data_IF_905136120766
#
_entry.id   IF_905136120766
#
_cell.length_a   1.000
_cell.length_b   1.000
_cell.length_c   1.000
_cell.angle_alpha   90.00
_cell.angle_beta   90.00
_cell.angle_gamma   90.00
#
_symmetry.space_group_name_H-M   'P 1'
#
loop_
_entity.id
_entity.type
_entity.pdbx_description
1 polymer ?
#
# COMPACT_ATOMS: atom_id res chain seq x y z
N UNK A 1 17.08 18.62 40.05
CA UNK A 1 15.97 17.44 39.91
C UNK A 1 15.30 17.58 39.22
N UNK A 2 14.03 18.19 38.92
CA UNK A 2 12.85 17.86 38.20
C UNK A 2 13.14 18.24 37.17
N UNK A 3 14.06 19.07 36.51
CA UNK A 3 14.21 19.54 35.15
C UNK A 3 15.07 18.37 34.50
N UNK A 4 15.87 17.75 34.92
CA UNK A 4 16.12 16.41 34.65
C UNK A 4 15.41 14.99 34.11
N UNK A 5 14.25 15.04 35.59
CA UNK A 5 13.37 13.78 34.78
C UNK A 5 12.75 14.45 34.09
N UNK A 6 12.27 15.69 33.76
CA UNK A 6 11.37 15.89 32.59
C UNK A 6 12.31 15.77 31.64
N UNK A 7 13.44 15.87 31.16
CA UNK A 7 14.19 15.40 30.41
C UNK A 7 14.78 13.99 29.94
N UNK A 8 14.89 13.52 31.26
CA UNK A 8 14.46 11.44 30.73
C UNK A 8 13.62 11.26 30.42
N UNK A 9 12.44 11.44 30.72
CA UNK A 9 10.79 11.60 30.20
C UNK A 9 10.96 11.58 29.06
N UNK A 10 11.54 12.79 28.26
CA UNK A 10 11.51 13.04 26.92
C UNK A 10 12.18 12.25 26.06
N UNK A 11 13.03 11.62 26.67
CA UNK A 11 14.04 10.70 26.06
C UNK A 11 13.49 9.33 26.01
N UNK A 12 12.88 9.12 26.87
CA UNK A 12 12.45 7.71 26.58
C UNK A 12 10.95 7.47 26.32
N UNK A 13 10.37 8.77 25.87
CA UNK A 13 9.27 8.86 25.67
C UNK A 13 9.11 7.85 23.87
N UNK A 14 9.12 7.76 23.07
CA UNK A 14 10.04 7.47 22.19
C UNK A 14 10.00 6.03 22.08
N UNK A 15 10.84 5.56 22.89
CA UNK A 15 11.12 3.98 23.48
C UNK A 15 9.86 3.18 23.36
N UNK A 16 9.04 3.85 23.82
CA UNK A 16 7.75 3.16 25.18
C UNK A 16 6.58 3.74 23.58
N UNK A 17 7.23 4.64 23.11
CA UNK A 17 5.51 4.30 21.95
C UNK A 17 6.27 3.77 20.42
N UNK A 18 7.34 3.27 20.63
CA UNK A 18 7.85 1.98 19.35
C UNK A 18 7.66 1.05 19.57
N UNK A 19 6.88 0.28 20.44
CA UNK A 19 6.44 -1.18 21.19
C UNK A 19 5.50 -1.36 19.73
N UNK A 20 6.23 -2.31 18.84
CA UNK A 20 5.64 -2.46 17.71
C UNK A 20 4.35 -3.37 17.96
N UNK A 21 3.07 -2.96 17.20
CA UNK A 21 2.35 -3.70 16.96
C UNK A 21 1.92 -5.49 17.26
N UNK A 22 1.46 -6.14 18.36
CA UNK A 22 2.13 -7.76 18.34
C UNK A 22 1.12 -8.13 17.10
N UNK A 23 0.53 -7.46 16.36
CA UNK A 23 -0.45 -7.86 14.97
C UNK A 23 0.57 -7.55 14.15
N UNK A 24 1.78 -7.05 14.08
CA UNK A 24 2.64 -6.49 13.13
C UNK A 24 2.43 -7.77 11.99
N UNK A 25 3.77 -8.47 12.55
CA UNK A 25 3.68 -10.00 11.51
C UNK A 25 2.45 -10.55 10.98
N UNK A 26 1.29 -10.88 11.70
CA UNK A 26 -0.10 -11.38 11.00
C UNK A 26 -0.46 -10.28 9.97
N UNK A 27 -0.57 -9.41 10.29
CA UNK A 27 -1.05 -8.02 9.50
C UNK A 27 -0.04 -8.02 8.30
N UNK A 28 1.39 -7.82 8.06
CA UNK A 28 1.94 -8.40 6.91
C UNK A 28 2.05 -9.46 6.74
N UNK A 29 1.83 -10.52 7.06
CA UNK A 29 1.35 -11.94 6.32
C UNK A 29 0.19 -12.05 5.30
N UNK A 30 -0.68 -11.29 6.09
CA UNK A 30 -2.12 -11.31 5.69
C UNK A 30 -1.82 -10.21 4.62
N UNK A 31 -1.36 -9.32 4.30
CA UNK A 31 -1.24 -8.17 3.47
C UNK A 31 -0.40 -8.71 2.27
N UNK A 32 0.97 -9.28 2.53
CA UNK A 32 1.37 -9.74 1.27
C UNK A 32 0.95 -10.82 0.47
N UNK A 33 -0.08 -11.82 1.56
CA UNK A 33 -0.73 -13.16 0.74
C UNK A 33 -1.96 -12.45 -0.29
N UNK A 34 -2.95 -11.18 0.60
CA UNK A 34 -3.90 -10.87 -0.52
C UNK A 34 -3.20 -9.59 -1.97
N UNK A 35 -1.91 -9.66 -1.39
CA UNK A 35 -1.49 -8.60 -2.56
C UNK A 35 -0.83 -9.74 -3.38
N UNK A 36 -0.23 -10.95 -3.07
CA UNK A 36 0.25 -11.77 -4.62
C UNK A 36 -0.88 -12.83 -5.17
N UNK A 37 -2.48 -12.53 -4.81
CA UNK A 37 -3.21 -12.97 -4.84
C UNK A 37 -4.10 -12.06 -5.92
N UNK A 38 -4.21 -10.94 -5.55
CA UNK A 38 -4.49 -9.81 -6.22
C UNK A 38 -4.06 -9.13 -7.76
N UNK A 39 -2.66 -9.54 -6.97
CA UNK A 39 -2.02 -8.83 -8.51
C UNK A 39 -2.10 -9.13 -9.82
N UNK A 40 -2.15 -10.46 -10.08
CA UNK A 40 -2.76 -10.76 -11.28
C UNK A 40 -3.54 -10.77 -11.91
N UNK A 41 -4.77 -10.12 -10.84
CA UNK A 41 -6.44 -10.19 -11.04
C UNK A 41 -5.90 -8.49 -11.75
N UNK A 42 -5.32 -7.40 -10.90
CA UNK A 42 -4.98 -6.21 -11.14
C UNK A 42 -4.83 -6.16 -12.90
N UNK A 43 -3.84 -6.81 -13.07
CA UNK A 43 -3.35 -7.12 -14.71
C UNK A 43 -3.99 -7.39 -15.21
N UNK A 44 -5.25 -8.14 -14.96
CA UNK A 44 -6.25 -8.33 -16.32
C UNK A 44 -7.48 -7.44 -16.19
N UNK A 45 -7.56 -6.71 -15.02
CA UNK A 45 -8.27 -5.46 -15.53
C UNK A 45 -7.84 -4.88 -16.07
N UNK A 46 -6.30 -4.45 -15.89
CA UNK A 46 -5.64 -3.35 -16.49
C UNK A 46 -5.87 -3.51 -18.52
N UNK A 47 -5.76 -5.22 -18.77
CA UNK A 47 -5.76 -5.45 -19.93
C UNK A 47 -6.90 -5.30 -20.72
N UNK A 48 -7.97 -5.81 -19.87
CA UNK A 48 -9.16 -5.68 -20.02
C UNK A 48 -10.10 -4.21 -20.60
N UNK A 49 -9.52 -3.40 -19.67
CA UNK A 49 -9.62 -2.00 -19.88
C UNK A 49 -9.53 -1.37 -20.82
N UNK A 50 -8.05 -2.12 -21.50
CA UNK A 50 -7.26 -1.54 -22.60
C UNK A 50 -8.05 -2.06 -24.12
N UNK A 51 -8.42 -3.15 -23.72
CA UNK A 51 -9.05 -3.74 -24.88
C UNK A 51 -10.81 -3.06 -24.75
N UNK A 52 -11.24 -2.64 -24.40
CA UNK A 52 -12.42 -2.47 -24.30
C UNK A 52 -12.42 -0.84 -24.98
N UNK A 53 -11.22 0.01 -24.38
CA UNK A 53 -10.87 1.14 -25.07
C UNK A 53 -10.68 1.29 -26.15
N UNK A 54 -9.98 -0.05 -27.16
CA UNK A 54 -9.91 0.51 -28.10
C UNK A 54 -10.73 0.41 -29.33
N UNK A 55 -12.06 -0.39 -28.66
CA UNK A 55 -13.56 -0.19 -29.58
C UNK A 55 -14.07 0.77 -29.02
N UNK A 56 -13.97 1.57 -27.97
CA UNK A 56 -14.93 2.95 -27.50
C UNK A 56 -16.11 2.76 -26.86
N UNK A 57 -16.09 1.66 -26.56
CA UNK A 57 -17.23 0.95 -26.07
C UNK A 57 -16.44 1.17 -23.84
N UNK A 58 -15.63 2.14 -23.58
CA UNK A 58 -15.22 2.00 -22.20
C UNK A 58 -15.36 3.70 -21.70
N UNK A 59 -16.89 3.57 -20.74
CA UNK A 59 -17.08 5.04 -20.48
C UNK A 59 -15.80 5.71 -19.71
N UNK A 60 -15.29 6.89 -19.04
CA UNK A 60 -14.20 6.82 -18.56
C UNK A 60 -13.92 6.86 -17.06
N UNK A 61 -15.39 7.11 -16.59
CA UNK A 61 -15.58 6.51 -15.18
C UNK A 61 -14.82 5.46 -14.56
N UNK A 62 -15.12 4.18 -15.53
CA UNK A 62 -14.78 2.53 -15.00
C UNK A 62 -13.12 2.47 -14.97
N UNK A 63 -12.48 3.92 -15.93
CA UNK A 63 -10.52 3.57 -16.00
C UNK A 63 -10.25 4.49 -14.30
N UNK A 64 -11.42 5.46 -13.84
CA UNK A 64 -11.48 6.09 -12.68
C UNK A 64 -11.20 5.08 -11.46
N UNK A 65 -12.67 4.00 -11.74
CA UNK A 65 -13.35 3.02 -10.78
C UNK A 65 -11.79 1.82 -10.49
N UNK A 66 -11.33 1.81 -11.94
CA UNK A 66 -9.87 0.87 -11.89
C UNK A 66 -8.74 1.53 -11.11
N UNK A 67 -8.48 2.67 -11.27
CA UNK A 67 -6.71 3.58 -10.52
C UNK A 67 -7.54 3.18 -9.51
N UNK A 68 -8.57 4.18 -9.00
CA UNK A 68 -9.07 4.14 -7.20
C UNK A 68 -8.81 2.91 -6.40
N UNK A 69 -9.41 1.95 -6.92
CA UNK A 69 -9.65 0.32 -6.99
C UNK A 69 -8.45 0.26 -6.36
N UNK A 70 -7.11 0.19 -7.08
CA UNK A 70 -6.09 0.02 -7.09
C UNK A 70 -5.57 0.62 -5.88
N UNK A 71 -5.83 1.45 -6.16
CA UNK A 71 -4.99 2.01 -4.88
C UNK A 71 -5.59 2.11 -3.63
N UNK A 72 -6.32 1.60 -3.37
CA UNK A 72 -6.63 1.25 -2.22
C UNK A 72 -6.65 -0.26 -1.51
N UNK A 73 -6.83 -1.10 -2.71
CA UNK A 73 -6.37 -2.80 -2.37
C UNK A 73 -4.86 -2.45 -2.34
N UNK A 74 -4.26 -2.46 -3.00
CA UNK A 74 -2.55 -2.32 -3.00
C UNK A 74 -2.02 -1.67 -1.72
N UNK A 75 -2.13 -0.66 -1.50
CA UNK A 75 -1.96 0.55 -0.66
C UNK A 75 -0.96 1.47 -1.35
N UNK A 76 -0.07 2.43 -0.21
CA UNK A 76 1.55 3.00 -0.66
C UNK A 76 2.56 1.92 -1.07
N UNK A 77 2.77 1.14 -0.25
CA UNK A 77 4.16 0.37 -0.20
C UNK A 77 4.43 -0.43 -1.33
N UNK A 78 3.28 -1.52 -1.86
CA UNK A 78 3.17 -1.77 -3.09
C UNK A 78 3.20 -1.44 -4.11
N UNK A 79 2.62 -0.10 -4.60
CA UNK A 79 2.40 1.03 -5.55
C UNK A 79 3.78 1.93 -6.16
N UNK A 80 4.63 2.11 -4.45
CA UNK A 80 6.41 2.67 -4.88
C UNK A 80 6.69 1.38 -5.21
N UNK A 81 6.68 0.36 -4.82
CA UNK A 81 7.39 -0.78 -5.15
C UNK A 81 7.22 -1.25 -6.89
N UNK A 82 6.11 -1.29 -7.61
CA UNK A 82 5.96 -1.12 -8.82
C UNK A 82 6.72 0.06 -9.68
N UNK A 83 5.87 1.15 -9.08
CA UNK A 83 6.88 2.04 -9.41
C UNK A 83 8.69 1.95 -9.56
N UNK A 84 9.01 1.87 -8.77
CA UNK A 84 10.75 1.58 -8.85
C UNK A 84 10.82 0.31 -9.83
N UNK A 85 10.10 -0.52 -9.52
CA UNK A 85 10.51 -2.06 -10.66
C UNK A 85 10.24 -1.78 -12.20
N UNK A 86 9.17 -0.52 -12.09
CA UNK A 86 9.57 0.16 -14.07
C UNK A 86 10.88 1.03 -13.72
N UNK A 87 11.81 1.65 -13.33
CA UNK A 87 12.70 1.56 -13.10
C UNK A 87 13.91 1.12 -12.96
N UNK A 88 14.02 0.21 -12.96
CA UNK A 88 14.70 -1.33 -12.45
C UNK A 88 15.58 -0.48 -11.01
N UNK A 89 15.21 0.08 -9.69
CA UNK A 89 15.59 0.46 -8.49
C UNK A 89 14.76 0.16 -7.29
#
# INVERSE_FOLDING_TARGET
MRVLLAAALCVLWPLMAHAGSPFATGANAAQQQLVAILTPIAAVAVMVSGAMAWFGRLSWWWLVAVVIGTVLVFGGPQIVSWIRGLFGV
#
